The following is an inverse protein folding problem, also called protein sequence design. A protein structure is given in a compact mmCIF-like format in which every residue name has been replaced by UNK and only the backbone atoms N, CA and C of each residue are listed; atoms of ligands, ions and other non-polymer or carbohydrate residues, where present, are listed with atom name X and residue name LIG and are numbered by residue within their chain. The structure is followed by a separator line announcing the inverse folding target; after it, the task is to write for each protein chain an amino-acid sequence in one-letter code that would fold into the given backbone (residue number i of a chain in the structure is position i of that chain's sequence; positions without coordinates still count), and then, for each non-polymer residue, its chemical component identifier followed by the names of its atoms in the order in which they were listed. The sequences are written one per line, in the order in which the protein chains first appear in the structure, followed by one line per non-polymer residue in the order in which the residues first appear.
data_IF_972266646925
#
_entry.id   IF_972266646925
#
_cell.length_a   1.000
_cell.length_b   1.000
_cell.length_c   1.000
_cell.angle_alpha   90.00
_cell.angle_beta   90.00
_cell.angle_gamma   90.00
#
_symmetry.space_group_name_H-M   'P 1'
#
loop_
_entity.id
_entity.type
_entity.pdbx_description
1 polymer ?
#
# COMPACT_ATOMS: atom_id res chain seq x y z
N UNK A 1 -4.70 14.90 -5.04
CA UNK A 1 -5.79 13.77 -4.50
C UNK A 1 -6.32 14.59 -3.32
N UNK A 2 -7.69 14.34 -3.38
CA UNK A 2 -8.61 14.85 -2.29
C UNK A 2 -8.19 13.81 -1.25
N UNK A 3 -8.24 14.56 0.02
CA UNK A 3 -8.25 13.78 0.89
C UNK A 3 -8.89 13.01 1.12
N UNK A 4 -9.17 11.31 1.65
CA UNK A 4 -10.62 10.88 1.54
C UNK A 4 -11.15 10.99 3.09
N UNK A 5 -12.55 11.02 2.97
CA UNK A 5 -13.12 11.66 4.20
C UNK A 5 -13.58 10.27 4.49
N UNK A 6 -13.48 9.50 5.82
CA UNK A 6 -13.75 8.07 5.88
C UNK A 6 -14.90 8.94 7.30
N UNK A 7 -15.99 7.91 6.96
CA UNK A 7 -17.18 8.35 8.37
C UNK A 7 -17.30 7.15 9.19
N UNK A 8 -16.11 6.28 9.17
CA UNK A 8 -16.03 5.55 10.45
C UNK A 8 -15.08 4.08 10.06
N UNK A 9 -14.61 3.43 10.93
CA UNK A 9 -13.71 2.62 10.83
C UNK A 9 -13.95 1.64 11.87
N UNK A 10 -13.37 0.30 11.04
CA UNK A 10 -13.69 -0.62 12.18
C UNK A 10 -12.55 -1.79 12.47
N UNK A 11 -11.97 -2.55 13.48
CA UNK A 11 -10.91 -3.00 13.19
C UNK A 11 -10.84 -4.97 13.49
N UNK A 12 -10.64 -5.68 13.14
CA UNK A 12 -10.81 -7.30 13.34
C UNK A 12 -9.24 -7.33 13.21
N UNK A 13 -8.74 -8.38 14.43
CA UNK A 13 -8.38 -9.18 14.93
C UNK A 13 -7.95 -10.65 14.32
N UNK A 14 -7.29 -10.80 13.74
CA UNK A 14 -6.59 -12.58 13.17
C UNK A 14 -5.35 -13.17 13.79
N UNK A 15 -5.62 -13.92 14.85
CA UNK A 15 -4.55 -13.85 15.56
C UNK A 15 -4.22 -13.30 16.40
N UNK A 16 -2.72 -12.61 16.45
CA UNK A 16 -1.92 -11.51 16.78
C UNK A 16 -2.13 -10.53 15.68
N UNK A 17 -2.20 -10.24 14.39
CA UNK A 17 -2.71 -9.23 13.80
C UNK A 17 -3.92 -8.78 13.34
N UNK A 18 -3.91 -7.46 13.69
CA UNK A 18 -4.75 -6.13 13.75
C UNK A 18 -5.18 -5.60 11.97
N UNK A 19 -5.91 -5.94 11.52
CA UNK A 19 -6.39 -5.34 10.01
C UNK A 19 -7.62 -4.30 10.35
N UNK A 20 -6.94 -3.05 9.97
CA UNK A 20 -8.02 -2.22 10.18
C UNK A 20 -8.75 -1.76 8.61
N UNK A 21 -9.99 -1.90 8.86
CA UNK A 21 -11.08 -1.04 7.77
C UNK A 21 -11.88 -0.21 7.97
N UNK A 22 -11.49 0.90 7.22
CA UNK A 22 -11.71 2.33 7.11
C UNK A 22 -12.69 2.63 6.12
N UNK A 23 -13.86 3.12 6.50
CA UNK A 23 -15.08 2.69 5.58
C UNK A 23 -15.64 4.72 5.20
N UNK A 24 -15.79 4.80 3.74
CA UNK A 24 -15.85 5.93 3.03
C UNK A 24 -17.42 5.68 2.46
N UNK A 25 -18.40 7.01 2.59
CA UNK A 25 -19.67 6.84 1.91
C UNK A 25 -19.24 6.71 0.30
N UNK A 26 -19.93 5.76 -0.20
CA UNK A 26 -19.49 5.80 -1.66
C UNK A 26 -20.03 6.60 -2.49
N UNK A 27 -20.87 7.21 -2.25
CA UNK A 27 -21.57 8.46 -3.09
C UNK A 27 -20.43 9.68 -3.28
N UNK A 28 -19.40 9.58 -2.58
CA UNK A 28 -18.12 10.33 -2.66
C UNK A 28 -17.05 9.79 -3.80
N UNK A 29 -17.59 8.63 -4.47
CA UNK A 29 -16.58 7.82 -5.06
C UNK A 29 -17.03 7.47 -6.15
N UNK A 30 -18.68 8.38 -6.48
CA UNK A 30 -19.87 7.52 -7.65
C UNK A 30 -20.85 6.07 -7.74
N UNK A 31 -20.16 5.38 -6.61
CA UNK A 31 -21.16 4.80 -6.00
C UNK A 31 -22.14 4.80 -5.15
N UNK A 32 -23.25 3.82 -5.43
CA UNK A 32 -24.89 3.80 -4.95
C UNK A 32 -24.53 4.70 -3.53
N UNK A 33 -25.88 5.01 -3.29
CA UNK A 33 -26.21 5.59 -2.01
C UNK A 33 -26.61 4.16 -1.09
N UNK A 34 -26.54 4.33 0.37
CA UNK A 34 -25.95 3.06 1.27
C UNK A 34 -25.46 2.07 1.65
N UNK A 35 -24.31 2.28 0.16
CA UNK A 35 -23.05 1.75 0.29
C UNK A 35 -21.67 2.21 0.21
N UNK A 36 -20.75 1.44 0.71
CA UNK A 36 -19.18 1.96 0.94
C UNK A 36 -18.55 1.77 0.50
N UNK A 37 -17.33 2.34 0.14
CA UNK A 37 -15.93 2.37 -0.72
C UNK A 37 -15.47 1.78 0.64
N UNK A 38 -14.55 0.57 0.60
CA UNK A 38 -13.48 0.28 2.10
C UNK A 38 -12.07 0.05 1.58
N UNK A 39 -11.20 0.70 2.72
CA UNK A 39 -10.14 0.53 2.61
C UNK A 39 -9.69 -0.27 3.74
N UNK A 40 -8.91 -0.80 2.98
CA UNK A 40 -8.01 -2.68 3.88
C UNK A 40 -6.82 -2.14 4.54
N UNK A 41 -5.99 -2.05 5.78
CA UNK A 41 -4.94 -1.95 5.49
C UNK A 41 -4.12 -0.98 5.03
N UNK A 42 -4.99 0.29 4.68
CA UNK A 42 -4.37 1.29 3.51
C UNK A 42 -4.86 0.79 2.27
N UNK A 43 -5.01 -0.24 1.53
CA UNK A 43 -5.33 -0.66 0.60
C UNK A 43 -7.00 -0.41 0.28
N UNK A 44 -7.36 0.43 -1.00
CA UNK A 44 -8.76 0.47 -1.21
C UNK A 44 -9.07 -1.39 -1.62
N UNK A 45 -9.97 -1.65 -1.59
CA UNK A 45 -10.92 -2.56 -2.22
C UNK A 45 -11.15 -2.54 -2.90
N UNK A 46 -10.52 -3.32 -4.02
CA UNK A 46 -11.01 -2.85 -5.58
C UNK A 46 -11.14 -4.44 -6.45
N UNK A 47 -12.24 -4.74 -7.08
CA UNK A 47 -12.43 -5.99 -7.56
C UNK A 47 -12.70 -5.73 -9.05
N UNK A 48 -11.31 -6.68 -9.50
CA UNK A 48 -10.94 -6.35 -10.58
C UNK A 48 -10.24 -5.09 -11.37
N UNK A 49 -10.09 -4.54 -10.48
CA UNK A 49 -8.91 -3.18 -10.45
C UNK A 49 -10.20 -2.42 -10.59
N UNK A 50 -11.57 -2.40 -10.10
CA UNK A 50 -12.37 -1.39 -10.21
C UNK A 50 -12.76 -1.28 -8.81
N UNK A 51 -13.38 0.17 -8.28
CA UNK A 51 -14.05 0.14 -7.21
C UNK A 51 -14.80 -0.77 -6.68
N UNK A 52 -15.07 -1.37 -5.60
CA UNK A 52 -15.81 -1.91 -4.84
C UNK A 52 -17.17 -1.12 -4.25
N UNK A 53 -18.07 -1.01 -4.02
CA UNK A 53 -18.72 -0.68 -3.29
C UNK A 53 -19.79 -1.54 -2.36
N UNK A 54 -19.45 -1.91 -1.17
CA UNK A 54 -20.01 -2.86 -0.24
C UNK A 54 -21.37 -2.51 0.34
N UNK A 55 -22.07 -3.23 0.96
CA UNK A 55 -23.20 -2.91 1.57
C UNK A 55 -23.11 -3.21 3.23
N UNK A 56 -23.66 -3.14 3.64
CA UNK A 56 -23.62 -3.41 5.33
C UNK A 56 -23.27 -4.11 5.59
N UNK A 57 -24.44 -5.57 5.08
CA UNK A 57 -24.00 -6.58 4.87
C UNK A 57 -23.23 -7.56 4.63
N UNK A 58 -22.35 -6.82 3.03
CA UNK A 58 -20.94 -7.50 2.83
C UNK A 58 -20.03 -6.78 3.43
N UNK A 59 -19.97 -5.90 3.97
CA UNK A 59 -18.71 -5.30 4.97
C UNK A 59 -18.75 -6.39 6.15
N UNK A 60 -19.82 -6.68 6.43
CA UNK A 60 -19.89 -7.75 7.92
C UNK A 60 -19.66 -9.07 7.48
N UNK A 61 -19.92 -9.38 6.41
CA UNK A 61 -19.19 -10.87 6.12
C UNK A 61 -18.04 -10.65 5.83
N UNK A 62 -17.18 -9.73 5.10
CA UNK A 62 -15.66 -9.48 4.99
C UNK A 62 -15.30 -9.51 6.22
N UNK A 63 -15.23 -8.54 7.22
CA UNK A 63 -15.23 -8.68 8.28
C UNK A 63 -14.91 -9.73 9.18
N UNK A 64 -16.46 -10.82 8.78
CA UNK A 64 -16.07 -12.47 9.46
C UNK A 64 -15.02 -13.53 8.73
N UNK A 65 -14.87 -13.42 7.74
CA UNK A 65 -14.51 -13.90 6.60
C UNK A 65 -12.75 -13.57 6.95
N UNK A 66 -12.19 -12.15 7.08
CA UNK A 66 -11.21 -11.84 7.57
C UNK A 66 -10.74 -12.73 9.37
N UNK A 67 -11.60 -12.67 10.14
CA UNK A 67 -11.45 -13.21 11.34
C UNK A 67 -11.39 -14.70 10.96
N UNK A 68 -11.86 -15.16 10.07
CA UNK A 68 -11.63 -16.47 9.68
C UNK A 68 -10.43 -17.11 8.86
N UNK A 69 -10.01 -15.91 8.47
CA UNK A 69 -8.76 -16.16 7.44
C UNK A 69 -8.99 -16.57 5.94
N UNK A 70 -10.61 -16.81 5.91
CA UNK A 70 -10.58 -16.68 4.42
C UNK A 70 -10.70 -15.53 3.61
N UNK A 71 -10.33 -14.35 3.67
CA UNK A 71 -9.76 -13.09 3.33
C UNK A 71 -8.87 -12.84 3.65
N UNK A 72 -7.71 -12.28 2.68
CA UNK A 72 -6.49 -11.73 3.64
C UNK A 72 -5.90 -10.59 2.81
N UNK A 73 -5.61 -9.10 3.68
CA UNK A 73 -5.31 -7.97 3.33
C UNK A 73 -4.23 -8.56 1.63
N UNK A 74 -3.95 -7.73 0.80
CA UNK A 74 -2.94 -6.73 -0.29
C UNK A 74 -1.52 -7.77 0.75
N UNK A 75 -0.73 -8.63 0.43
CA UNK A 75 0.72 -8.58 1.10
C UNK A 75 1.52 -7.09 0.31
N UNK A 76 2.43 -6.68 1.31
CA UNK A 76 3.12 -6.22 1.24
C UNK A 76 4.83 -6.86 0.49
N UNK A 77 5.10 -5.85 -0.87
CA UNK A 77 6.34 -6.47 -1.55
C UNK A 77 7.43 -7.15 -0.78
N UNK A 78 7.45 -8.20 -1.45
CA UNK A 78 9.10 -8.89 -0.74
C UNK A 78 9.88 -8.54 -1.11
N UNK A 79 10.86 -7.18 -0.06
CA UNK A 79 11.97 -6.96 -0.40
C UNK A 79 12.77 -6.99 1.32
N UNK A 80 12.98 -7.92 1.25
CA UNK A 80 13.74 -8.14 2.94
C UNK A 80 14.81 -7.12 2.89
N UNK A 81 15.04 -6.49 4.17
CA UNK A 81 15.88 -5.81 4.68
C UNK A 81 17.67 -6.37 4.03
N UNK A 82 18.33 -5.65 3.95
CA UNK A 82 19.69 -5.69 3.57
C UNK A 82 19.53 -6.24 1.55
N UNK A 83 18.24 -6.10 0.93
CA UNK A 83 17.96 -5.54 -0.21
C UNK A 83 18.72 -4.59 -1.15
N UNK A 84 20.17 -4.97 -2.09
CA UNK A 84 20.52 -3.73 -2.86
C UNK A 84 19.61 -3.18 -3.36
N UNK A 85 19.34 -2.12 -3.92
CA UNK A 85 18.05 -1.28 -4.79
C UNK A 85 19.64 -0.23 -5.19
N UNK A 86 18.71 0.07 -6.48
CA UNK A 86 18.68 1.12 -7.40
C UNK A 86 17.61 2.50 -7.54
N UNK A 87 17.51 3.73 -7.08
CA UNK A 87 17.06 4.39 -7.04
C UNK A 87 16.82 5.75 -7.61
N UNK A 88 15.82 5.90 -8.74
CA UNK A 88 15.82 7.33 -9.25
C UNK A 88 16.37 8.19 -8.61
N UNK A 89 17.29 9.35 -8.50
CA UNK A 89 17.34 10.55 -8.49
C UNK A 89 17.15 11.77 -9.16
N UNK A 90 16.77 11.82 -10.59
CA UNK A 90 16.53 12.70 -11.53
C UNK A 90 16.17 12.10 -12.90
N UNK A 91 14.92 12.50 -13.09
CA UNK A 91 14.57 12.04 -14.51
C UNK A 91 15.89 12.40 -15.68
N UNK A 92 15.41 11.32 -17.14
CA UNK A 92 16.07 12.03 -17.87
C UNK A 92 15.66 13.45 -18.71
N UNK A 93 16.99 14.19 -18.55
CA UNK A 93 16.51 15.18 -19.23
C UNK A 93 17.48 15.89 -20.81
N UNK A 94 16.87 15.74 -22.03
CA UNK A 94 17.58 15.44 -23.06
C UNK A 94 18.54 14.66 -23.24
N UNK A 95 20.15 15.18 -23.18
CA UNK A 95 21.24 14.00 -23.64
C UNK A 95 21.63 13.84 -22.17
N UNK A 96 20.98 14.16 -21.08
CA UNK A 96 21.30 13.80 -19.71
C UNK A 96 20.65 12.40 -19.14
N UNK A 97 21.45 11.34 -19.05
CA UNK A 97 21.02 9.95 -18.62
C UNK A 97 19.88 10.32 -16.98
N UNK A 98 19.12 9.36 -16.99
CA UNK A 98 18.28 9.27 -15.44
C UNK A 98 19.67 8.92 -14.95
N UNK A 99 19.57 9.75 -13.42
CA UNK A 99 20.67 9.69 -12.26
C UNK A 99 20.56 8.56 -11.25
N UNK A 100 20.70 7.30 -11.28
CA UNK A 100 20.47 6.73 -10.11
C UNK A 100 21.84 6.32 -9.08
N UNK A 101 20.84 6.34 -7.58
CA UNK A 101 22.29 6.11 -6.69
C UNK A 101 21.80 4.34 -6.59
N UNK A 102 22.35 4.21 -5.66
CA UNK A 102 22.54 2.69 -5.08
C UNK A 102 22.47 2.83 -3.80
N UNK A 103 21.60 1.87 -3.02
CA UNK A 103 21.46 1.92 -1.32
C UNK A 103 21.18 0.59 -1.31
N UNK A 104 20.86 -0.28 0.08
CA UNK A 104 20.82 -0.82 1.01
C UNK A 104 19.58 -0.47 1.51
N UNK A 105 18.39 -1.56 1.27
CA UNK A 105 17.35 -1.27 2.30
C UNK A 105 17.70 -1.65 4.01
N UNK A 106 16.94 -0.43 4.76
CA UNK A 106 17.32 -0.93 5.97
C UNK A 106 15.99 -1.11 7.15
N UNK A 107 14.76 -1.63 6.32
CA UNK A 107 13.49 -1.63 7.21
C UNK A 107 13.06 -2.77 6.43
N UNK A 108 12.08 -3.56 6.75
CA UNK A 108 11.26 -4.04 5.91
C UNK A 108 10.20 -3.01 5.65
N UNK A 109 9.39 -3.13 4.22
CA UNK A 109 8.51 -2.93 3.60
C UNK A 109 7.48 -2.05 4.74
N UNK A 110 6.58 -0.92 4.41
CA UNK A 110 5.37 -0.44 5.46
C UNK A 110 4.40 -0.28 4.14
N UNK A 111 3.08 0.07 4.86
CA UNK A 111 2.05 0.49 3.66
C UNK A 111 2.32 2.02 4.59
N UNK A 112 2.58 3.14 3.93
CA UNK A 112 2.02 4.46 4.35
C UNK A 112 0.46 4.43 3.84
N UNK A 113 0.11 5.69 4.37
CA UNK A 113 -1.27 6.43 4.39
C UNK A 113 -1.57 6.76 2.84
N UNK A 114 -1.21 6.97 2.62
CA UNK A 114 -0.91 7.36 0.38
C UNK A 114 -1.60 5.54 0.32
N UNK A 115 -1.51 4.22 0.58
CA UNK A 115 -1.76 2.85 0.24
C UNK A 115 -0.25 2.21 -0.52
N UNK A 116 0.67 3.34 -0.66
CA UNK A 116 1.97 2.77 -1.45
C UNK A 116 2.42 1.85 -0.64
N UNK A 117 3.70 1.06 -0.84
CA UNK A 117 4.39 0.00 -0.14
C UNK A 117 6.13 1.25 0.09
N UNK A 118 6.40 1.61 1.37
CA UNK A 118 8.19 2.41 1.01
C UNK A 118 8.91 1.43 1.90
N UNK A 119 9.87 1.39 1.69
CA UNK A 119 11.05 0.89 2.22
C UNK A 119 12.27 2.30 2.66
N UNK A 120 12.76 1.91 4.40
CA UNK A 120 13.94 2.78 4.38
C UNK A 120 15.32 2.01 3.52
N UNK A 121 15.88 3.11 2.95
CA UNK A 121 17.45 2.75 1.87
C UNK A 121 18.12 3.90 2.67
N UNK A 122 19.22 2.93 2.91
CA UNK A 122 20.23 4.18 2.93
C UNK A 122 21.24 4.67 1.89
N UNK A 123 20.66 6.17 1.75
CA UNK A 123 20.99 6.79 0.63
C UNK A 123 22.62 7.15 1.24
N UNK A 124 23.53 7.42 0.35
CA UNK A 124 24.66 8.33 0.42
C UNK A 124 24.46 9.79 0.88
N UNK A 125 25.39 10.48 1.73
CA UNK A 125 24.99 11.69 2.39
C UNK A 125 24.18 12.15 2.83
N UNK A 126 22.73 11.01 2.75
CA UNK A 126 21.46 11.21 3.39
C UNK A 126 20.97 10.37 4.54
N UNK A 127 21.27 9.58 4.73
CA UNK A 127 21.17 8.35 6.16
C UNK A 127 20.18 7.77 5.48
N UNK A 128 18.97 7.12 6.16
CA UNK A 128 18.11 6.48 5.68
C UNK A 128 16.36 7.04 5.38
N UNK A 129 16.40 7.10 4.03
CA UNK A 129 15.31 7.59 3.46
C UNK A 129 14.04 6.85 3.36
N UNK A 130 12.58 7.27 3.63
CA UNK A 130 11.79 6.30 2.91
C UNK A 130 11.18 6.07 1.51
N UNK A 131 11.54 5.31 0.76
CA UNK A 131 11.45 5.62 -0.92
C UNK A 131 10.44 4.26 -1.17
N UNK A 132 9.13 5.08 -1.89
CA UNK A 132 8.22 4.28 -2.54
C UNK A 132 8.74 2.64 -3.09
N UNK A 133 8.27 1.79 -3.00
CA UNK A 133 8.96 0.35 -3.71
C UNK A 133 8.85 0.33 -4.84
N UNK A 134 7.96 1.29 -5.62
CA UNK A 134 7.63 0.86 -6.92
C UNK A 134 8.93 2.09 -7.81
N UNK A 135 9.35 2.36 -7.37
CA UNK A 135 10.78 3.71 -7.53
C UNK A 135 11.99 3.00 -8.12
N UNK A 136 12.14 1.66 -7.06
CA UNK A 136 13.48 1.05 -6.71
C UNK A 136 13.39 -0.15 -7.98
N UNK A 137 14.47 -0.57 -8.50
CA UNK A 137 15.42 -1.39 -9.17
C UNK A 137 15.85 -2.46 -8.18
N UNK A 138 15.94 -3.51 -7.69
CA UNK A 138 16.09 -4.56 -7.21
C UNK A 138 17.62 -4.86 -8.06
N UNK A 139 18.80 -5.17 -7.12
CA UNK A 139 19.78 -5.31 -8.17
C UNK A 139 20.24 -6.82 -7.68
N UNK A 140 20.99 -7.43 -8.80
CA UNK A 140 21.54 -8.72 -8.25
C UNK A 140 20.51 -9.99 -8.06
N UNK A 141 18.98 -9.70 -8.38
CA UNK A 141 17.59 -10.88 -8.37
C UNK A 141 18.00 -10.93 -10.49
N UNK A 142 18.62 -11.69 -10.96
CA UNK A 142 18.77 -12.59 -12.06
C UNK A 142 17.61 -13.41 -12.28
N UNK A 143 16.42 -12.76 -13.19
CA UNK A 143 15.56 -13.41 -13.91
C UNK A 143 15.26 -14.80 -13.95
#
# INVERSE_FOLDING_TARGET
MKTPVFCGSLSVRQGSRRVRFELAKAEAYGGPAGCYRVRVDRVWHDLDGKPAFLTPAQLVNMAVMMTLGGFKPEPLPDIPRGTRVSHQTAPADGDMPERRETGWTMTEPIRAQDGLAYVGVSVYGRGVVMLPVNSLSIIGRTS
#
